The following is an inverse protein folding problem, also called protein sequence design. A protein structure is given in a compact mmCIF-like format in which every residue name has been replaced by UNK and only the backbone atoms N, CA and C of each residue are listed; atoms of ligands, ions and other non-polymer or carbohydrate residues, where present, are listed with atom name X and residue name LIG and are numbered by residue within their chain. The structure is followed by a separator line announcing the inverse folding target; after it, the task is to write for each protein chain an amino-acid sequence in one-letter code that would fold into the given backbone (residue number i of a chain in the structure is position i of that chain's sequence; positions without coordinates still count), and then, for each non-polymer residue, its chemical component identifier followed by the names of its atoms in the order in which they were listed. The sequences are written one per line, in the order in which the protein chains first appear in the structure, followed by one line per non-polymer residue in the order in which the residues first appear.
data_IF_134379591793
#
_entry.id   IF_134379591793
#
_cell.length_a   1.000
_cell.length_b   1.000
_cell.length_c   1.000
_cell.angle_alpha   90.00
_cell.angle_beta   90.00
_cell.angle_gamma   90.00
#
_symmetry.space_group_name_H-M   'P 1'
#
loop_
_entity.id
_entity.type
_entity.pdbx_description
1 polymer ?
#
# COMPACT_ATOMS: atom_id res chain seq x y z
N UNK A 1 9.53 4.90 20.91
CA UNK A 1 7.80 5.24 20.98
C UNK A 1 7.30 4.43 19.60
N UNK A 2 5.96 4.11 20.02
CA UNK A 2 4.98 3.83 19.26
C UNK A 2 4.82 4.97 18.02
N UNK A 3 4.75 4.16 16.82
CA UNK A 3 4.58 4.80 15.18
C UNK A 3 3.59 4.38 14.72
N UNK A 4 2.81 5.34 14.50
CA UNK A 4 1.66 4.75 13.04
C UNK A 4 2.05 4.84 11.67
N UNK A 5 2.44 4.02 10.87
CA UNK A 5 2.99 3.47 9.64
C UNK A 5 1.84 2.86 8.23
N UNK A 6 1.73 3.54 7.54
CA UNK A 6 1.25 3.02 6.44
C UNK A 6 1.88 2.69 5.41
N UNK A 7 1.73 1.14 4.94
CA UNK A 7 2.49 0.92 3.90
C UNK A 7 1.34 0.20 2.77
N UNK A 8 1.81 0.62 1.34
CA UNK A 8 0.88 0.26 0.27
C UNK A 8 1.61 -0.89 -0.27
N UNK A 9 1.08 -2.03 -0.83
CA UNK A 9 1.14 -3.91 -1.22
C UNK A 9 1.28 -4.40 -0.24
N UNK A 10 0.75 -4.56 0.70
CA UNK A 10 1.05 -5.29 1.67
C UNK A 10 0.22 -6.69 1.74
N UNK A 11 -0.11 -6.99 0.85
CA UNK A 11 -0.84 -8.40 0.46
C UNK A 11 -0.17 -9.55 0.63
N UNK A 12 1.32 -9.22 -0.55
CA UNK A 12 2.62 -10.09 -0.48
C UNK A 12 3.83 -9.78 -0.35
N UNK A 13 4.95 -10.52 -0.26
CA UNK A 13 5.94 -10.12 -0.96
C UNK A 13 6.86 -9.09 0.15
N UNK A 14 7.79 -8.09 -0.21
CA UNK A 14 8.19 -7.06 0.52
C UNK A 14 7.17 -6.40 1.24
N UNK A 15 6.31 -5.84 0.49
CA UNK A 15 5.53 -5.08 1.61
C UNK A 15 4.87 -5.61 2.76
N UNK A 16 4.22 -6.83 2.25
CA UNK A 16 3.80 -7.97 3.63
C UNK A 16 4.75 -8.48 4.44
N UNK A 17 6.09 -8.30 4.42
CA UNK A 17 6.91 -8.94 5.16
C UNK A 17 7.29 -7.15 6.10
N UNK A 18 7.80 -6.40 5.70
CA UNK A 18 7.08 -5.03 6.66
C UNK A 18 6.79 -4.80 7.31
N UNK A 19 5.41 -5.01 6.70
CA UNK A 19 4.23 -5.03 7.62
C UNK A 19 4.25 -5.31 8.85
N UNK A 20 4.71 -6.85 8.35
CA UNK A 20 4.64 -7.91 10.12
C UNK A 20 6.28 -7.35 10.70
N UNK A 21 7.22 -7.28 10.00
CA UNK A 21 8.67 -6.52 10.15
C UNK A 21 7.88 -5.57 11.55
N UNK A 22 7.10 -4.25 11.39
CA UNK A 22 7.12 -3.11 12.01
C UNK A 22 5.61 -3.24 13.56
N UNK A 23 4.94 -4.45 12.33
CA UNK A 23 3.98 -4.79 13.87
C UNK A 23 4.48 -5.50 14.98
N UNK A 24 5.67 -6.32 14.81
CA UNK A 24 6.01 -7.11 16.07
C UNK A 24 7.00 -6.02 16.37
N UNK A 25 7.57 -4.85 15.85
CA UNK A 25 8.05 -3.94 16.79
C UNK A 25 7.29 -3.10 17.63
N UNK A 26 5.70 -3.65 17.73
CA UNK A 26 5.08 -2.93 18.57
C UNK A 26 4.71 -1.29 18.03
N UNK A 27 4.62 -1.26 16.23
CA UNK A 27 4.16 -0.03 16.04
C UNK A 27 2.44 -0.27 15.43
N UNK A 28 2.41 0.85 15.18
CA UNK A 28 0.50 0.85 14.48
C UNK A 28 0.43 0.59 12.81
N UNK A 29 0.72 -0.42 12.42
CA UNK A 29 0.91 -0.64 10.68
C UNK A 29 -0.70 -0.97 10.42
N UNK A 30 -0.80 0.07 9.29
CA UNK A 30 -1.82 0.14 7.99
C UNK A 30 -1.45 -0.37 6.93
N UNK A 31 -1.94 -1.72 6.48
CA UNK A 31 -1.82 -2.09 5.14
C UNK A 31 -2.57 -2.05 4.15
N UNK A 32 -2.39 -0.77 2.90
CA UNK A 32 -3.40 -1.04 1.91
C UNK A 32 -2.85 -1.72 0.96
N UNK A 33 -3.75 -2.91 0.55
CA UNK A 33 -4.01 -3.51 -0.83
C UNK A 33 -4.79 -3.80 -1.33
N UNK A 34 -5.49 -4.01 -2.76
CA UNK A 34 -6.82 -4.13 -3.24
C UNK A 34 -7.15 -5.67 -2.76
N UNK A 35 -6.30 -6.71 -2.37
CA UNK A 35 -6.91 -8.04 -1.40
C UNK A 35 -6.64 -7.43 -0.11
N UNK A 36 -7.82 -8.05 0.67
CA UNK A 36 -7.53 -8.14 2.40
C UNK A 36 -6.44 -9.22 2.40
N UNK A 37 -5.60 -8.94 3.07
CA UNK A 37 -4.54 -9.79 4.04
C UNK A 37 -5.25 -9.64 5.67
N UNK A 38 -5.05 -11.11 6.43
CA UNK A 38 -5.15 -11.50 7.72
C UNK A 38 -3.70 -11.66 8.33
N UNK A 39 -3.81 -10.57 9.22
CA UNK A 39 -2.92 -10.84 10.29
C UNK A 39 -2.52 -10.31 11.46
N UNK A 40 -2.37 -10.78 12.35
CA UNK A 40 -2.19 -10.24 13.95
C UNK A 40 -1.40 -9.05 13.88
N UNK A 41 -0.69 -8.82 13.09
CA UNK A 41 0.56 -7.71 13.55
C UNK A 41 0.30 -6.27 12.44
N UNK A 42 -0.78 -6.28 12.01
CA UNK A 42 -0.50 -5.28 11.16
C UNK A 42 -2.31 -5.19 10.95
N UNK A 43 -2.76 -4.03 10.74
CA UNK A 43 -4.46 -3.99 9.85
C UNK A 43 -4.73 -3.77 8.68
N UNK A 44 -5.32 -4.65 7.80
CA UNK A 44 -5.76 -4.49 6.34
C UNK A 44 -6.45 -4.10 6.13
N UNK A 45 -6.52 -2.66 5.05
CA UNK A 45 -7.48 -2.28 4.79
C UNK A 45 -7.70 -2.53 2.29
N UNK A 46 -8.35 -3.03 2.51
CA UNK A 46 -8.61 -2.98 0.89
C UNK A 46 -8.88 -1.71 0.56
N UNK A 47 -7.50 -1.36 -0.36
CA UNK A 47 -7.39 -0.30 -1.47
C UNK A 47 -6.90 -0.06 -2.59
N UNK A 48 -7.19 -0.23 -3.49
CA UNK A 48 -6.55 0.09 -4.90
C UNK A 48 -5.84 1.64 -4.58
N UNK A 49 -5.00 1.87 -5.05
CA UNK A 49 -3.80 2.84 -4.83
C UNK A 49 -4.44 3.90 -6.03
N UNK A 50 -4.68 3.34 -7.53
CA UNK A 50 -4.98 4.14 -8.28
C UNK A 50 -6.65 5.39 -8.14
N UNK A 51 -6.75 4.75 -7.07
CA UNK A 51 -8.10 5.22 -7.33
C UNK A 51 -8.47 6.14 -6.20
N UNK A 52 -8.80 7.52 -6.41
CA UNK A 52 -8.37 8.37 -5.09
C UNK A 52 -9.38 8.80 -4.02
N UNK A 53 -10.65 7.99 -4.13
CA UNK A 53 -11.84 8.04 -3.19
C UNK A 53 -11.66 6.79 -2.61
N UNK A 54 -10.41 5.91 -3.05
CA UNK A 54 -10.15 4.74 -1.90
C UNK A 54 -9.19 5.26 -1.03
N UNK A 55 -8.33 5.72 -1.15
CA UNK A 55 -7.62 6.58 -0.77
C UNK A 55 -7.83 7.66 0.21
N UNK A 56 -8.82 8.09 0.15
CA UNK A 56 -9.20 9.05 0.97
C UNK A 56 -10.25 8.26 2.07
N UNK A 57 -10.98 7.60 1.38
CA UNK A 57 -11.55 6.68 2.71
C UNK A 57 -10.54 6.10 3.49
N UNK A 58 -9.20 4.98 3.06
CA UNK A 58 -8.52 4.77 3.40
C UNK A 58 -7.83 5.16 4.67
N UNK A 59 -7.86 6.23 4.18
CA UNK A 59 -6.90 7.60 5.32
C UNK A 59 -7.96 8.46 6.39
N UNK A 60 -9.30 8.68 5.64
CA UNK A 60 -10.04 8.84 6.58
C UNK A 60 -10.32 7.99 8.07
N UNK A 61 -10.22 6.61 7.71
CA UNK A 61 -10.84 5.45 8.44
C UNK A 61 -9.51 5.23 9.56
N UNK A 62 -7.99 5.47 9.13
CA UNK A 62 -6.78 5.52 10.00
C UNK A 62 -7.05 6.49 10.73
N UNK A 63 -6.97 8.12 10.49
CA UNK A 63 -7.42 9.32 11.01
C UNK A 63 -8.31 9.19 11.84
N UNK A 64 -9.26 8.66 11.86
CA UNK A 64 -10.39 8.17 13.07
C UNK A 64 -10.29 7.32 14.25
N UNK A 65 -9.40 6.54 13.83
CA UNK A 65 -8.52 5.55 15.28
C UNK A 65 -7.17 6.09 15.53
N UNK A 66 -6.48 7.42 14.61
CA UNK A 66 -5.10 7.48 14.95
C UNK A 66 -4.87 9.08 14.75
N UNK A 67 -4.33 9.76 15.61
CA UNK A 67 -4.41 11.45 15.62
C UNK A 67 -3.22 11.71 14.54
N UNK A 68 -2.32 10.93 13.72
CA UNK A 68 -1.77 11.52 12.91
C UNK A 68 -1.36 9.92 12.05
N UNK A 69 -0.20 10.35 11.24
CA UNK A 69 0.46 9.86 9.76
C UNK A 69 2.00 9.75 10.66
N UNK A 70 2.63 9.11 11.13
CA UNK A 70 4.32 9.78 10.96
C UNK A 70 4.85 8.99 9.86
N UNK A 71 4.63 8.04 9.03
CA UNK A 71 5.40 7.25 7.97
C UNK A 71 4.14 6.46 6.88
N UNK A 72 4.68 6.91 5.92
CA UNK A 72 3.88 6.58 4.78
C UNK A 72 5.70 5.46 3.64
N UNK A 73 5.46 4.60 3.35
CA UNK A 73 5.85 3.36 2.77
C UNK A 73 4.79 3.51 1.41
N UNK A 74 5.57 3.88 0.40
CA UNK A 74 4.82 3.71 -1.04
C UNK A 74 6.18 2.26 -1.68
N UNK A 75 4.92 1.05 -0.96
CA UNK A 75 5.41 -0.01 -2.06
C UNK A 75 4.82 -0.88 -3.04
N UNK A 76 3.74 -0.44 -3.38
CA UNK A 76 2.64 -1.05 -4.00
C UNK A 76 3.22 -1.20 -5.37
N UNK A 77 3.32 -1.92 -6.09
CA UNK A 77 3.70 -1.75 -7.71
C UNK A 77 3.63 -2.94 -8.72
N UNK A 78 3.85 -3.06 -9.55
CA UNK A 78 4.50 -4.12 -10.44
C UNK A 78 5.11 -4.03 -11.88
N UNK A 79 5.80 -4.87 -11.69
CA UNK A 79 6.86 -5.28 -13.07
C UNK A 79 6.01 -5.03 -14.55
N UNK A 80 6.65 -4.44 -15.61
CA UNK A 80 6.64 -5.17 -16.71
C UNK A 80 7.47 -5.44 -17.28
N UNK A 81 7.75 -6.34 -18.34
CA UNK A 81 8.65 -6.73 -19.20
C UNK A 81 8.93 -7.14 -20.16
N UNK A 82 8.98 -6.57 -21.41
CA UNK A 82 9.01 -6.57 -22.64
C UNK A 82 9.56 -5.48 -23.62
N UNK A 83 9.85 -5.28 -24.86
CA UNK A 83 10.40 -4.13 -25.77
C UNK A 83 9.37 -3.28 -25.40
N UNK A 84 9.70 -2.01 -25.43
CA UNK A 84 9.10 -0.75 -25.90
C UNK A 84 7.72 -0.64 -26.89
N UNK A 85 7.95 -1.69 -28.27
CA UNK A 85 7.93 -1.67 -29.22
C UNK A 85 6.71 -2.22 -29.06
N UNK A 86 6.72 -3.29 -28.43
CA UNK A 86 5.73 -4.72 -28.31
C UNK A 86 5.03 -3.86 -27.10
N UNK A 87 4.60 -2.92 -26.12
CA UNK A 87 4.03 -2.39 -25.14
C UNK A 87 3.03 -1.77 -25.91
N UNK A 88 1.66 -1.84 -25.73
CA UNK A 88 0.71 -0.70 -25.98
C UNK A 88 0.86 0.19 -24.68
N UNK A 89 0.03 1.88 -24.72
CA UNK A 89 -0.17 2.71 -24.28
C UNK A 89 -0.68 2.41 -22.89
N UNK A 90 -2.04 1.47 -23.24
CA UNK A 90 -2.52 0.95 -21.95
C UNK A 90 -2.11 0.87 -20.73
N UNK A 91 -0.80 -0.51 -21.09
CA UNK A 91 0.02 -1.43 -20.43
C UNK A 91 0.91 -0.36 -19.81
N UNK A 92 1.62 0.57 -20.29
CA UNK A 92 2.24 1.61 -20.07
C UNK A 92 1.59 2.37 -18.66
N UNK A 93 0.10 2.92 -19.07
CA UNK A 93 -0.32 4.16 -18.69
C UNK A 93 -0.90 3.10 -16.89
N UNK A 94 -1.07 2.04 -17.19
CA UNK A 94 -1.17 0.93 -15.67
C UNK A 94 -0.27 0.98 -14.86
N UNK A 95 0.96 0.77 -15.52
CA UNK A 95 2.24 1.01 -14.82
C UNK A 95 2.44 2.18 -13.77
N UNK A 96 2.69 3.32 -14.66
CA UNK A 96 2.68 4.75 -14.40
C UNK A 96 1.96 4.96 -13.47
N UNK A 97 0.57 4.72 -13.53
CA UNK A 97 -0.50 4.59 -12.47
C UNK A 97 -0.19 4.53 -11.21
N UNK A 98 0.12 2.88 -11.43
CA UNK A 98 0.68 1.84 -10.00
C UNK A 98 1.36 2.68 -9.40
N UNK A 99 3.14 2.64 -9.69
CA UNK A 99 4.13 2.60 -9.60
C UNK A 99 4.73 4.33 -8.96
N UNK A 100 3.62 4.98 -10.04
CA UNK A 100 4.61 6.98 -9.36
C UNK A 100 3.42 7.66 -9.31
N UNK A 101 2.11 7.45 -10.21
CA UNK A 101 0.98 8.51 -9.53
C UNK A 101 0.67 8.09 -8.37
N UNK A 102 0.16 6.91 -8.18
CA UNK A 102 -0.81 6.75 -6.67
C UNK A 102 -2.09 7.30 -7.30
#
# INVERSE_FOLDING_TARGET
MKKTIIITGTSSGIGFSLAEYFGKQGHRVYGLSRKKTDSKLFTSIPTDITEKSQIDRAIEEILSKENHIDILINNAGMGMVGAVEDSNKEEIMKLFNLNLIG
#
